data_IF_161464156834
#
_entry.id   IF_161464156834
#
_cell.length_a   1.000
_cell.length_b   1.000
_cell.length_c   1.000
_cell.angle_alpha   90.00
_cell.angle_beta   90.00
_cell.angle_gamma   90.00
#
_symmetry.space_group_name_H-M   'P 1'
#
loop_
_entity.id
_entity.type
_entity.pdbx_description
1 polymer ?
#
# COMPACT_ATOMS: atom_id res chain seq x y z
N UNK A 1 24.87 -6.47 -77.55
CA UNK A 1 23.70 -7.47 -77.32
C UNK A 1 22.60 -6.74 -76.34
N UNK A 2 21.75 -6.54 -77.01
CA UNK A 2 20.41 -7.13 -77.72
C UNK A 2 19.95 -8.47 -77.33
N UNK A 3 18.85 -8.83 -77.02
CA UNK A 3 17.49 -7.83 -77.40
C UNK A 3 16.45 -8.36 -76.20
N UNK A 4 15.63 -7.42 -76.64
CA UNK A 4 14.29 -7.32 -76.36
C UNK A 4 13.15 -8.09 -76.75
N UNK A 5 11.77 -8.06 -77.12
CA UNK A 5 10.65 -8.67 -76.11
C UNK A 5 9.69 -9.41 -77.29
N UNK A 6 8.42 -9.48 -76.12
CA UNK A 6 7.19 -9.68 -76.76
C UNK A 6 6.04 -9.68 -76.22
N UNK A 7 5.32 -8.52 -76.13
CA UNK A 7 4.11 -8.01 -76.90
C UNK A 7 2.89 -9.06 -76.71
N UNK A 8 1.92 -8.82 -75.84
CA UNK A 8 0.01 -7.92 -76.42
C UNK A 8 -0.69 -8.77 -76.55
N UNK A 9 -2.04 -8.16 -76.86
CA UNK A 9 -2.52 -7.44 -76.19
C UNK A 9 -3.29 -7.67 -75.28
N UNK A 10 -4.62 -6.87 -74.35
CA UNK A 10 -5.41 -5.61 -74.51
C UNK A 10 -6.57 -6.12 -74.94
N UNK A 11 -7.45 -5.68 -74.69
CA UNK A 11 -8.93 -4.89 -75.11
C UNK A 11 -9.75 -4.06 -74.53
N UNK A 12 -9.77 -2.76 -74.68
CA UNK A 12 -10.34 -1.50 -74.39
C UNK A 12 -11.93 -1.37 -74.21
N UNK A 13 -12.27 -0.25 -73.54
CA UNK A 13 -13.63 0.27 -73.55
C UNK A 13 -14.82 -0.37 -73.39
N UNK A 14 -15.78 0.31 -73.53
CA UNK A 14 -15.34 1.62 -72.64
C UNK A 14 -17.41 2.12 -71.47
N UNK A 15 -17.98 2.75 -70.91
CA UNK A 15 -18.78 3.07 -69.99
C UNK A 15 -20.03 3.54 -70.05
N UNK A 16 -20.95 2.80 -69.19
CA UNK A 16 -22.37 2.84 -69.26
C UNK A 16 -22.92 4.00 -68.09
N UNK A 17 -23.25 5.17 -68.14
CA UNK A 17 -23.92 6.24 -67.44
C UNK A 17 -25.53 5.90 -67.26
N UNK A 18 -26.04 5.86 -66.04
CA UNK A 18 -27.28 5.88 -66.04
C UNK A 18 -28.43 5.13 -65.81
N UNK A 19 -29.44 4.83 -64.74
CA UNK A 19 -30.89 4.74 -64.44
C UNK A 19 -30.85 5.21 -62.99
N UNK A 20 -31.27 6.06 -62.71
CA UNK A 20 -32.21 6.21 -61.21
C UNK A 20 -33.54 5.61 -61.23
N UNK A 21 -33.98 4.60 -60.06
CA UNK A 21 -35.10 4.56 -60.19
C UNK A 21 -34.78 4.30 -58.16
N UNK A 22 -35.50 5.36 -57.06
CA UNK A 22 -36.98 4.53 -56.43
C UNK A 22 -36.71 3.68 -55.61
N UNK A 23 -36.24 3.94 -54.36
CA UNK A 23 -36.87 4.11 -53.36
C UNK A 23 -37.27 2.41 -52.59
N UNK A 24 -37.01 1.93 -51.51
CA UNK A 24 -37.26 1.41 -50.82
C UNK A 24 -36.98 1.55 -49.34
N UNK A 25 -37.55 1.44 -48.34
CA UNK A 25 -37.34 1.56 -46.92
C UNK A 25 -35.50 1.67 -46.35
N UNK A 26 -34.85 2.64 -45.81
CA UNK A 26 -34.19 3.32 -44.66
C UNK A 26 -34.73 2.94 -43.43
N UNK A 27 -34.41 1.65 -42.75
CA UNK A 27 -35.02 0.97 -41.54
C UNK A 27 -34.14 2.34 -40.91
N UNK A 28 -35.03 3.23 -39.85
CA UNK A 28 -34.54 4.36 -39.21
C UNK A 28 -33.37 3.91 -38.09
N UNK A 29 -32.41 4.56 -37.90
CA UNK A 29 -31.46 4.55 -36.98
C UNK A 29 -31.72 4.08 -35.51
N UNK A 30 -31.29 2.93 -34.91
CA UNK A 30 -31.40 2.25 -33.37
C UNK A 30 -31.02 3.58 -32.38
N UNK A 31 -31.87 4.81 -32.64
CA UNK A 31 -31.29 5.52 -31.35
C UNK A 31 -31.03 5.33 -30.07
N UNK A 32 -29.83 5.13 -29.54
CA UNK A 32 -29.93 4.33 -28.23
C UNK A 32 -29.77 5.77 -27.30
N UNK A 33 -30.96 5.77 -26.25
CA UNK A 33 -30.93 6.77 -25.57
C UNK A 33 -29.65 7.21 -25.00
N UNK A 34 -29.66 8.40 -24.93
CA UNK A 34 -28.31 8.94 -24.39
C UNK A 34 -28.42 8.52 -22.65
N UNK A 35 -27.40 7.94 -22.49
CA UNK A 35 -26.95 7.94 -20.86
C UNK A 35 -27.71 8.59 -19.97
N UNK A 36 -28.48 8.36 -18.94
CA UNK A 36 -29.03 9.10 -18.17
C UNK A 36 -28.30 10.28 -17.73
N UNK A 37 -28.64 11.67 -17.04
CA UNK A 37 -27.46 12.77 -16.79
C UNK A 37 -27.26 12.25 -15.28
N UNK A 38 -26.12 12.42 -15.10
CA UNK A 38 -25.80 11.96 -13.64
C UNK A 38 -26.17 12.27 -12.44
N UNK A 39 -27.03 12.04 -11.51
CA UNK A 39 -28.10 12.21 -10.36
C UNK A 39 -27.31 13.60 -9.45
N UNK A 40 -27.85 14.57 -9.29
CA UNK A 40 -27.55 15.87 -9.01
C UNK A 40 -26.56 15.42 -7.33
N UNK A 41 -25.96 15.43 -6.91
CA UNK A 41 -25.19 14.94 -5.86
C UNK A 41 -24.22 14.11 -5.98
N UNK A 42 -24.35 13.09 -6.93
CA UNK A 42 -23.30 11.74 -6.86
C UNK A 42 -22.12 12.16 -7.30
N UNK A 43 -21.05 12.09 -6.27
CA UNK A 43 -19.79 12.06 -6.49
C UNK A 43 -19.17 10.42 -6.42
N UNK A 44 -18.37 10.66 -6.82
CA UNK A 44 -17.79 9.07 -7.45
C UNK A 44 -16.87 8.93 -6.00
N UNK A 45 -17.23 7.43 -4.99
CA UNK A 45 -16.45 7.13 -3.60
C UNK A 45 -14.59 7.64 -4.42
N UNK A 46 -14.19 8.47 -2.95
CA UNK A 46 -13.01 8.61 -3.09
C UNK A 46 -12.10 7.75 -3.36
N UNK A 47 -10.65 7.42 -4.42
CA UNK A 47 -10.10 6.49 -4.32
C UNK A 47 -9.46 5.66 -2.36
N UNK A 48 -9.21 4.64 -2.58
CA UNK A 48 -9.46 3.83 -1.25
C UNK A 48 -8.21 4.11 -0.58
N UNK A 49 -6.93 4.88 -1.15
CA UNK A 49 -6.07 5.20 0.21
C UNK A 49 -6.17 6.80 0.34
N UNK A 50 -7.04 7.53 -0.31
CA UNK A 50 -7.43 8.43 0.17
C UNK A 50 -8.63 8.76 1.35
N UNK A 51 -9.22 7.90 0.75
CA UNK A 51 -10.24 7.24 2.01
C UNK A 51 -9.44 7.29 3.69
N UNK A 52 -8.67 6.00 3.51
CA UNK A 52 -8.37 5.52 4.44
C UNK A 52 -7.31 6.89 5.00
N UNK A 53 -6.21 7.28 4.50
CA UNK A 53 -5.70 8.36 4.68
C UNK A 53 -6.82 9.37 5.85
N UNK A 54 -7.89 9.40 5.08
CA UNK A 54 -8.81 10.82 5.98
C UNK A 54 -9.52 10.10 7.07
N UNK A 55 -10.23 8.66 7.10
CA UNK A 55 -10.88 7.75 7.73
C UNK A 55 -9.64 7.51 9.10
N UNK A 56 -8.58 7.50 8.88
CA UNK A 56 -7.90 7.17 10.17
C UNK A 56 -6.83 8.12 10.38
N UNK A 57 -7.24 9.40 9.53
CA UNK A 57 -6.40 10.46 10.27
C UNK A 57 -6.06 10.69 11.45
N UNK A 58 -7.21 10.60 12.35
CA UNK A 58 -7.46 11.02 13.87
C UNK A 58 -6.44 9.97 14.71
N UNK A 59 -6.63 8.75 14.22
CA UNK A 59 -5.92 7.41 14.87
C UNK A 59 -4.31 7.62 14.63
N UNK A 60 -3.80 8.23 13.43
CA UNK A 60 -3.02 8.49 12.99
C UNK A 60 -1.88 9.55 13.54
N UNK A 61 -3.10 10.54 14.15
CA UNK A 61 -2.05 11.64 14.93
C UNK A 61 -2.16 10.96 16.73
N UNK A 62 -2.99 10.82 17.14
CA UNK A 62 -3.33 9.69 18.49
C UNK A 62 -1.88 9.01 18.61
N UNK A 63 -1.47 8.07 17.72
CA UNK A 63 -0.18 7.30 17.63
C UNK A 63 0.67 8.25 17.39
N UNK A 64 0.96 9.05 16.23
CA UNK A 64 2.65 10.36 16.49
C UNK A 64 2.20 10.94 17.46
N UNK A 65 1.57 11.47 18.36
CA UNK A 65 1.64 11.77 20.01
C UNK A 65 1.91 10.75 20.90
N UNK A 66 1.20 9.87 20.94
CA UNK A 66 1.57 8.73 21.54
C UNK A 66 2.95 8.39 22.05
N UNK A 67 3.75 8.38 20.89
CA UNK A 67 4.60 7.82 20.90
C UNK A 67 6.09 8.66 20.68
N UNK A 68 5.70 9.99 20.42
CA UNK A 68 6.45 11.24 20.58
C UNK A 68 8.13 11.01 19.60
N UNK A 69 8.24 10.20 18.48
CA UNK A 69 9.47 9.62 18.49
C UNK A 69 9.86 11.20 17.22
N UNK A 70 11.11 11.33 17.27
CA UNK A 70 12.00 10.59 17.61
C UNK A 70 12.71 11.10 19.19
N UNK A 71 11.72 11.96 19.87
CA UNK A 71 12.40 12.32 21.16
C UNK A 71 12.38 11.83 22.04
N UNK A 72 10.89 10.66 22.21
CA UNK A 72 11.16 9.57 23.27
C UNK A 72 12.10 8.21 23.28
N UNK A 73 13.00 8.47 22.18
CA UNK A 73 14.41 8.08 22.58
C UNK A 73 15.65 8.45 22.97
N UNK A 74 16.13 7.91 24.36
CA UNK A 74 16.93 9.10 25.01
C UNK A 74 18.16 8.81 24.80
N UNK A 75 18.37 7.26 24.64
CA UNK A 75 19.45 6.59 24.46
C UNK A 75 20.05 5.47 24.04
N UNK A 76 20.93 3.91 23.82
CA UNK A 76 20.77 3.38 23.19
C UNK A 76 19.89 2.09 23.88
N UNK A 77 20.06 2.19 25.32
CA UNK A 77 18.80 1.60 25.90
C UNK A 77 17.50 1.59 25.63
N UNK A 78 17.20 2.85 25.52
CA UNK A 78 15.60 2.91 24.82
C UNK A 78 15.65 2.42 23.36
N UNK A 79 16.37 2.80 22.61
CA UNK A 79 16.53 2.32 21.32
C UNK A 79 16.81 0.76 21.33
N UNK A 80 17.13 0.12 21.70
CA UNK A 80 17.04 -1.41 21.59
C UNK A 80 15.61 -1.99 22.62
N UNK A 81 15.22 -1.02 23.34
CA UNK A 81 13.29 -1.68 24.11
C UNK A 81 12.53 -1.08 23.12
N UNK A 82 12.91 -0.13 22.14
CA UNK A 82 11.66 0.39 21.03
C UNK A 82 11.78 -0.38 20.02
N UNK A 83 12.85 -1.23 19.62
CA UNK A 83 13.23 -1.98 18.50
C UNK A 83 12.32 -3.42 19.13
N UNK A 84 12.77 -3.79 20.30
CA UNK A 84 12.15 -5.05 21.21
C UNK A 84 10.40 -5.03 21.13
N UNK A 85 9.80 -3.24 21.38
CA UNK A 85 8.78 -3.07 21.66
C UNK A 85 7.65 -3.36 20.62
N UNK A 86 8.75 -2.69 18.77
CA UNK A 86 8.21 -2.58 17.60
C UNK A 86 7.97 -4.15 17.23
N UNK A 87 8.83 -4.85 16.93
CA UNK A 87 9.15 -6.47 16.85
C UNK A 87 7.69 -7.42 17.95
N UNK A 88 7.42 -7.11 19.27
CA UNK A 88 6.94 -7.80 19.95
C UNK A 88 5.42 -7.64 19.32
N UNK A 89 5.47 -6.74 18.49
CA UNK A 89 3.40 -7.01 18.04
C UNK A 89 3.44 -6.82 16.52
N UNK A 90 4.84 -6.41 15.61
CA UNK A 90 4.66 -6.32 14.30
C UNK A 90 4.83 -7.70 13.43
N UNK A 91 5.55 -8.61 14.11
CA UNK A 91 5.68 -10.06 13.96
C UNK A 91 4.25 -10.66 14.22
N UNK A 92 3.93 -10.84 14.92
CA UNK A 92 2.61 -11.59 14.67
C UNK A 92 1.38 -11.00 14.02
N UNK A 93 1.44 -9.47 13.79
CA UNK A 93 0.61 -9.23 13.22
C UNK A 93 1.00 -9.41 11.42
N UNK A 94 2.35 -9.20 11.16
CA UNK A 94 2.88 -9.70 9.51
C UNK A 94 2.97 -11.25 9.14
N UNK A 95 3.33 -11.71 10.37
CA UNK A 95 2.67 -13.47 10.28
C UNK A 95 0.78 -13.59 10.17
N UNK A 96 -0.08 -12.59 10.72
CA UNK A 96 -1.66 -13.01 10.49
C UNK A 96 -1.94 -12.23 9.36
N UNK A 97 -0.79 -11.20 8.38
CA UNK A 97 -1.69 -11.04 7.18
C UNK A 97 -0.93 -12.19 6.27
N UNK A 98 0.37 -12.53 6.47
CA UNK A 98 0.60 -13.51 5.28
C UNK A 98 0.25 -14.72 5.46
N UNK A 99 -0.65 -15.06 6.10
CA UNK A 99 -1.74 -16.23 6.03
C UNK A 99 -2.80 -16.04 5.22
N UNK A 100 -3.48 -15.22 4.47
CA UNK A 100 -4.46 -14.57 3.57
C UNK A 100 -3.59 -14.63 2.30
N UNK A 101 -4.59 -15.47 1.49
CA UNK A 101 -4.41 -15.37 0.26
C UNK A 101 -4.58 -13.74 -0.70
N UNK A 102 -4.74 -13.46 -1.89
CA UNK A 102 -4.78 -12.37 -2.14
C UNK A 102 -3.99 -11.63 -2.58
N UNK A 103 -2.91 -11.66 -1.50
CA UNK A 103 -1.35 -10.94 -2.24
C UNK A 103 -1.05 -10.83 -3.53
N UNK A 104 -0.76 -12.03 -4.21
CA UNK A 104 -0.62 -12.16 -5.41
C UNK A 104 -1.29 -11.40 -6.90
N UNK A 105 -2.50 -11.33 -6.44
CA UNK A 105 -3.52 -10.42 -6.92
C UNK A 105 -3.26 -8.83 -6.96
N UNK A 106 -2.64 -8.57 -6.34
CA UNK A 106 -2.31 -7.24 -6.03
C UNK A 106 -1.56 -6.20 -7.33
N UNK A 107 -1.08 -7.51 -8.07
CA UNK A 107 -0.20 -6.35 -9.23
C UNK A 107 0.92 -6.27 -8.38
N UNK A 108 1.88 -5.28 -9.45
CA UNK A 108 3.32 -5.58 -9.01
C UNK A 108 3.79 -4.81 -7.84
N UNK A 109 2.90 -4.93 -6.88
CA UNK A 109 2.99 -4.68 -5.46
C UNK A 109 3.44 -6.56 -4.84
N UNK A 110 4.93 -6.01 -4.60
CA UNK A 110 5.36 -7.67 -3.57
C UNK A 110 5.21 -7.22 -2.20
N UNK A 111 4.63 -7.74 -1.19
CA UNK A 111 4.73 -7.18 0.37
C UNK A 111 5.70 -7.49 0.86
N UNK A 112 6.74 -6.37 1.20
CA UNK A 112 7.65 -6.31 1.79
C UNK A 112 7.48 -6.90 3.14
N UNK A 113 8.12 -7.98 3.20
CA UNK A 113 7.96 -8.88 4.51
C UNK A 113 9.18 -7.99 6.14
N UNK A 114 9.41 -6.90 5.32
CA UNK A 114 10.77 -6.25 6.34
C UNK A 114 10.92 -5.37 7.09
N UNK A 115 9.45 -5.28 7.75
CA UNK A 115 9.20 -4.16 9.12
C UNK A 115 10.16 -5.37 10.47
N UNK A 116 9.91 -6.58 10.33
CA UNK A 116 10.24 -7.50 11.61
C UNK A 116 11.44 -7.90 11.28
N UNK A 117 11.89 -8.04 9.85
CA UNK A 117 13.36 -8.46 9.80
C UNK A 117 13.85 -7.50 9.76
N UNK A 118 13.82 -6.05 9.55
CA UNK A 118 14.79 -5.01 9.99
C UNK A 118 14.64 -4.59 11.36
N UNK A 119 13.80 -5.33 12.32
CA UNK A 119 13.52 -5.02 13.54
C UNK A 119 14.78 -5.86 14.03
N UNK A 120 14.77 -7.27 13.63
CA UNK A 120 15.86 -8.54 13.84
C UNK A 120 16.63 -8.15 13.55
N UNK A 121 17.41 -7.98 12.26
CA UNK A 121 18.78 -6.98 12.01
C UNK A 121 19.29 -6.13 12.55
N UNK A 122 18.54 -5.06 13.41
CA UNK A 122 18.97 -4.37 13.95
C UNK A 122 19.19 -4.53 15.67
N UNK A 123 18.47 -5.12 15.94
CA UNK A 123 18.56 -6.02 17.41
C UNK A 123 19.83 -6.78 17.17
N UNK A 124 20.06 -7.66 16.23
CA UNK A 124 21.54 -8.68 16.08
C UNK A 124 22.55 -7.23 16.03
N UNK A 125 22.65 -6.43 15.68
CA UNK A 125 23.67 -5.61 15.00
C UNK A 125 23.93 -4.90 16.38
N UNK A 126 22.87 -4.70 17.70
CA UNK A 126 22.84 -4.28 19.03
C UNK A 126 23.07 -5.28 19.74
N UNK A 127 23.51 -6.81 19.35
CA UNK A 127 24.01 -8.29 20.54
C UNK A 127 22.83 -8.54 21.19
N UNK A 128 21.57 -8.07 20.52
CA UNK A 128 19.99 -8.81 21.32
C UNK A 128 19.50 -9.99 20.16
N UNK A 129 19.47 -11.16 20.92
CA UNK A 129 18.84 -12.49 20.35
C UNK A 129 17.37 -12.02 20.63
N UNK A 130 17.24 -11.51 19.16
CA UNK A 130 15.72 -11.55 19.08
C UNK A 130 14.65 -12.79 19.29
N UNK A 131 15.10 -13.88 19.33
CA UNK A 131 14.43 -14.68 19.85
C UNK A 131 14.30 -15.17 21.23
N UNK A 132 15.17 -14.40 22.15
CA UNK A 132 14.65 -14.50 23.33
C UNK A 132 13.27 -13.36 24.29
N UNK A 133 13.12 -12.17 23.32
CA UNK A 133 12.42 -11.43 23.34
C UNK A 133 10.45 -11.85 23.58
N UNK A 134 9.84 -11.59 24.00
CA UNK A 134 8.63 -12.29 24.07
C UNK A 134 7.48 -11.51 22.81
N UNK A 135 6.53 -11.71 22.31
CA UNK A 135 5.95 -11.43 21.58
C UNK A 135 4.53 -10.67 22.26
N UNK A 136 3.77 -9.93 21.47
CA UNK A 136 2.64 -9.37 21.96
C UNK A 136 1.24 -10.52 22.03
N UNK A 137 0.63 -10.52 22.98
CA UNK A 137 -0.81 -11.54 23.35
C UNK A 137 -1.47 -11.59 22.09
N UNK A 138 -1.92 -12.42 22.00
CA UNK A 138 -2.66 -12.23 20.10
C UNK A 138 -3.52 -11.75 20.40
N UNK A 139 -4.45 -11.55 21.69
CA UNK A 139 -5.25 -10.53 22.00
C UNK A 139 -5.28 -9.40 21.81
N UNK A 140 -3.64 -8.62 21.92
CA UNK A 140 -3.51 -7.25 21.42
C UNK A 140 -3.32 -7.05 19.89
N UNK A 141 -3.06 -7.83 18.88
CA UNK A 141 -2.92 -7.97 18.19
C UNK A 141 -4.08 -8.14 16.97
N UNK A 142 -4.06 -6.77 15.89
CA UNK A 142 -5.89 -6.52 15.28
C UNK A 142 -6.24 -7.94 15.21
N UNK A 143 -7.30 -8.27 15.12
CA UNK A 143 -8.56 -9.29 14.77
C UNK A 143 -8.51 -9.33 13.18
N UNK A 144 -7.68 -9.74 12.43
CA UNK A 144 -8.25 -10.20 10.98
C UNK A 144 -9.05 -11.04 10.51
N UNK A 145 -10.17 -10.83 10.14
CA UNK A 145 -11.12 -12.05 9.38
C UNK A 145 -11.19 -12.03 8.21
N UNK A 146 -10.55 -11.44 6.88
CA UNK A 146 -10.32 -11.29 5.59
C UNK A 146 -9.50 -11.22 5.29
N UNK A 147 -9.05 -11.19 3.78
CA UNK A 147 -7.80 -10.29 3.34
C UNK A 147 -8.10 -9.06 3.08
N UNK A 148 -8.97 -8.34 2.80
CA UNK A 148 -9.48 -7.02 2.93
C UNK A 148 -9.08 -6.60 4.19
N UNK A 149 -9.49 -6.95 5.24
CA UNK A 149 -8.96 -6.13 6.51
C UNK A 149 -7.41 -6.43 6.38
N UNK A 150 -6.42 -7.43 6.28
CA UNK A 150 -5.06 -7.37 6.27
C UNK A 150 -4.60 -6.41 5.43
N UNK A 151 -5.03 -6.01 4.05
CA UNK A 151 -5.00 -5.16 2.82
C UNK A 151 -5.04 -3.80 3.91
N UNK A 152 -5.69 -3.26 4.37
CA UNK A 152 -5.97 -2.32 5.82
C UNK A 152 -4.82 -2.12 6.61
N UNK A 153 -4.31 -3.20 7.56
CA UNK A 153 -3.77 -3.52 8.04
C UNK A 153 -2.07 -3.01 7.35
N UNK A 154 -2.06 -4.00 6.58
CA UNK A 154 -0.78 -3.56 5.51
C UNK A 154 -0.38 -1.79 5.03
N UNK A 155 -1.65 -0.76 4.85
CA UNK A 155 -1.45 0.27 4.63
C UNK A 155 -0.89 0.64 5.37
N UNK A 156 -1.11 0.27 6.72
CA UNK A 156 -0.57 1.55 8.45
C UNK A 156 0.64 0.45 8.56
N UNK A 157 1.48 -0.35 7.66
CA UNK A 157 2.70 -0.60 8.37
C UNK A 157 3.70 0.12 7.20
N UNK A 158 3.44 0.18 5.59
CA UNK A 158 3.50 0.46 4.85
C UNK A 158 3.72 2.12 5.01
N UNK A 159 2.67 3.09 5.51
CA UNK A 159 2.56 3.95 5.52
C UNK A 159 3.81 4.66 6.41
N UNK A 160 3.75 3.63 7.64
CA UNK A 160 4.64 4.14 9.30
C UNK A 160 6.04 3.94 8.52
N UNK A 161 6.77 3.43 7.63
CA UNK A 161 7.88 3.27 7.22
C UNK A 161 8.26 4.70 6.53
N UNK A 162 7.44 5.83 6.01
CA UNK A 162 7.71 6.89 5.41
C UNK A 162 8.37 7.31 6.00
N UNK A 163 7.84 8.03 7.74
CA UNK A 163 8.84 9.21 8.33
C UNK A 163 9.79 8.27 9.26
N UNK A 164 10.17 7.32 8.91
CA UNK A 164 11.50 6.14 9.48
C UNK A 164 12.67 7.16 9.15
N UNK A 165 12.96 7.43 7.92
CA UNK A 165 14.54 8.21 7.69
C UNK A 165 14.42 9.47 8.26
N UNK A 166 13.28 10.48 8.79
CA UNK A 166 13.47 11.41 9.55
C UNK A 166 14.02 11.24 10.96
N UNK A 167 13.14 10.24 11.42
CA UNK A 167 13.38 9.70 12.48
C UNK A 167 14.94 9.08 13.08
N UNK A 168 15.57 8.55 12.01
CA UNK A 168 16.66 7.85 12.43
C UNK A 168 17.82 9.16 11.78
N UNK A 169 17.27 10.06 10.90
CA UNK A 169 18.17 11.17 10.90
C UNK A 169 18.37 11.98 12.14
N UNK A 170 17.46 12.03 12.79
CA UNK A 170 17.87 12.80 14.37
C UNK A 170 18.24 11.67 15.38
N UNK A 171 18.02 10.55 15.28
CA UNK A 171 18.76 9.66 16.54
C UNK A 171 20.33 9.62 15.78
N UNK A 172 20.54 9.34 14.74
CA UNK A 172 22.04 9.42 14.16
C UNK A 172 22.94 10.87 14.85
N UNK A 173 21.67 12.12 14.48
CA UNK A 173 22.87 13.05 14.85
C UNK A 173 22.79 13.36 16.97
N UNK A 174 21.70 12.38 17.55
CA UNK A 174 21.80 12.63 18.69
C UNK A 174 22.50 11.43 19.63
N UNK A 175 22.45 10.17 18.37
CA UNK A 175 23.16 8.90 19.58
C UNK A 175 23.92 7.79 18.76
N UNK A 176 23.93 8.63 17.31
CA UNK A 176 24.33 7.56 16.23
C UNK A 176 25.81 6.84 16.37
N UNK A 177 26.45 7.24 17.85
CA UNK A 177 27.57 6.57 18.14
C UNK A 177 27.19 5.26 18.61
N UNK A 178 26.07 5.34 19.52
CA UNK A 178 25.58 4.38 19.99
C UNK A 178 24.63 2.82 19.73
N UNK A 179 24.08 4.09 18.69
CA UNK A 179 23.20 2.84 17.81
C UNK A 179 23.83 2.14 16.51
N UNK A 180 25.16 2.88 16.19
CA UNK A 180 25.84 2.15 15.12
C UNK A 180 25.72 1.91 13.69
N UNK A 181 25.30 0.37 13.38
CA UNK A 181 25.30 -0.10 12.15
C UNK A 181 23.10 -0.25 12.12
N UNK A 182 23.28 -0.60 13.31
CA UNK A 182 21.28 -0.96 13.68
C UNK A 182 20.40 -0.02 13.23
N UNK A 183 20.46 0.46 11.97
CA UNK A 183 19.95 1.25 11.04
C UNK A 183 18.79 1.00 10.65
N UNK A 184 18.56 -0.51 9.97
CA UNK A 184 17.75 -1.04 9.07
C UNK A 184 15.92 -0.36 9.08
N UNK A 185 15.62 -0.51 10.31
CA UNK A 185 14.51 -0.16 10.45
C UNK A 185 13.52 1.18 10.71
N UNK A 186 14.62 2.40 10.76
CA UNK A 186 13.85 3.31 10.49
C UNK A 186 14.49 4.02 9.61
N UNK A 187 15.31 3.32 8.46
CA UNK A 187 15.36 4.03 7.32
C UNK A 187 16.67 3.88 6.54
N UNK A 188 17.54 2.36 6.97
CA UNK A 188 19.00 2.12 6.66
C UNK A 188 18.54 1.99 4.99
N UNK A 189 19.75 1.36 3.99
CA UNK A 189 19.81 0.59 2.95
C UNK A 189 19.08 -0.29 2.51
N UNK A 190 18.35 -1.38 3.47
CA UNK A 190 17.06 -1.91 3.65
C UNK A 190 15.84 -1.50 3.48
N UNK A 191 15.47 -0.21 3.39
CA UNK A 191 14.11 0.38 3.83
C UNK A 191 13.53 0.24 2.40
N UNK A 192 12.34 0.11 2.34
CA UNK A 192 11.71 0.53 0.59
C UNK A 192 11.81 1.65 -0.20
N UNK A 193 12.12 2.01 -0.88
CA UNK A 193 12.15 2.97 -1.98
C UNK A 193 10.98 3.59 -1.93
N UNK A 194 10.68 5.31 -2.37
CA UNK A 194 9.71 6.38 -2.26
C UNK A 194 8.54 5.90 -3.43
N UNK A 195 9.22 4.75 -4.38
CA UNK A 195 8.17 4.32 -5.64
C UNK A 195 7.76 3.12 -4.61
N UNK A 196 8.26 2.13 -3.70
CA UNK A 196 7.22 1.35 -3.25
C UNK A 196 5.62 1.59 -2.74
N UNK A 197 5.60 2.51 -2.21
CA UNK A 197 4.82 3.18 -1.30
C UNK A 197 3.52 3.96 -2.79
N UNK A 198 4.03 4.51 -3.92
CA UNK A 198 3.06 4.23 -4.69
C UNK A 198 2.70 3.33 -5.38
N UNK A 199 3.94 2.43 -5.57
CA UNK A 199 3.12 0.86 -6.66
C UNK A 199 1.87 0.56 -5.33
N UNK A 200 2.34 0.35 -3.97
CA UNK A 200 0.94 -0.01 -3.17
C UNK A 200 -0.02 0.51 -3.05
N UNK A 201 0.20 1.87 -3.03
CA UNK A 201 -1.58 2.87 -2.89
C UNK A 201 -2.09 2.73 -4.21
N UNK A 202 -1.41 2.18 -5.62
CA UNK A 202 -1.90 2.55 -6.65
C UNK A 202 -2.74 0.75 -7.08
N UNK A 203 -1.99 -0.19 -6.37
CA UNK A 203 -2.75 -1.28 -5.90
C UNK A 203 -3.64 -1.56 -5.22
N UNK A 204 -3.72 -0.61 -3.96
CA UNK A 204 -5.06 -0.19 -3.17
C UNK A 204 -6.33 -0.16 -3.80
N UNK A 205 -5.55 1.43 -5.09
CA UNK A 205 -6.82 1.40 -5.54
C UNK A 205 -7.87 0.86 -6.59
N UNK A 206 -6.81 0.22 -6.89
CA UNK A 206 -7.46 -0.58 -8.01
C UNK A 206 -8.22 -1.92 -7.26
N UNK A 207 -7.90 -2.20 -6.10
CA UNK A 207 -8.57 -3.15 -5.26
C UNK A 207 -9.89 -2.45 -4.94
N UNK A 208 -9.98 -1.59 -4.52
CA UNK A 208 -11.07 -0.66 -4.44
C UNK A 208 -12.12 -0.95 -5.33
N UNK A 209 -11.68 -0.08 -6.45
CA UNK A 209 -12.44 -0.34 -7.45
C UNK A 209 -13.14 -1.44 -8.00
N UNK A 210 -12.40 -2.71 -7.95
CA UNK A 210 -12.13 -4.00 -8.27
C UNK A 210 -13.64 -4.59 -7.32
N UNK A 211 -13.74 -4.33 -6.14
CA UNK A 211 -14.26 -4.86 -4.81
C UNK A 211 -14.74 -3.54 -4.32
N UNK A 212 -15.84 -3.10 -4.61
CA UNK A 212 -16.48 -1.62 -4.03
C UNK A 212 -17.29 -2.46 -2.29
N UNK A 213 -17.28 -3.77 -2.73
CA UNK A 213 -18.09 -3.93 -1.08
C UNK A 213 -17.18 -4.27 -0.04
N UNK A 214 -15.82 -4.41 -0.29
CA UNK A 214 -14.51 -4.65 0.46
C UNK A 214 -14.08 -3.58 1.10
N UNK A 215 -14.43 -2.46 0.72
CA UNK A 215 -13.91 -1.12 1.27
C UNK A 215 -14.10 -0.91 2.78
N UNK A 216 -15.04 -0.71 3.60
CA UNK A 216 -15.52 -1.44 4.80
C UNK A 216 -14.47 -2.38 5.85
N UNK A 217 -14.42 -3.39 4.81
CA UNK A 217 -13.26 -4.28 5.75
C UNK A 217 -11.71 -3.86 5.74
N UNK A 218 -11.58 -3.34 4.56
CA UNK A 218 -10.17 -2.59 4.35
C UNK A 218 -10.10 -1.31 5.70
N UNK A 219 -11.23 -0.09 5.43
CA UNK A 219 -11.01 0.07 6.84
C UNK A 219 -10.64 -0.28 7.44
N UNK A 220 -11.92 -1.03 8.24
CA UNK A 220 -11.67 -1.82 9.28
C UNK A 220 -10.44 -2.00 9.96
N UNK A 221 -9.66 -2.73 9.27
CA UNK A 221 -8.77 -3.59 9.03
C UNK A 221 -7.59 -2.31 9.83
N UNK A 222 -7.30 -1.37 8.70
CA UNK A 222 -6.52 -0.09 9.34
C UNK A 222 -6.63 0.46 10.34
N UNK A 223 -8.55 0.56 10.84
CA UNK A 223 -8.28 1.04 12.06
C UNK A 223 -7.97 0.41 13.48
N UNK A 224 -8.36 -1.06 13.23
CA UNK A 224 -7.71 -2.04 14.30
C UNK A 224 -6.63 -1.78 14.42
N UNK A 225 -5.68 -1.74 13.19
CA UNK A 225 -4.31 -1.93 13.38
C UNK A 225 -3.45 -0.58 13.99
N UNK A 226 -4.18 0.67 13.51
CA UNK A 226 -3.92 1.79 14.81
C UNK A 226 -4.45 1.78 16.38
N UNK A 227 -5.45 1.11 16.48
CA UNK A 227 -6.27 0.92 17.48
C UNK A 227 -5.19 0.06 18.57
N UNK A 228 -4.75 -1.32 17.96
CA UNK A 228 -3.42 -2.14 18.37
C UNK A 228 -2.32 -1.53 18.97
N UNK A 229 -1.58 -0.83 18.03
CA UNK A 229 -0.50 0.03 18.07
C UNK A 229 -0.65 1.04 19.63
N UNK A 230 -1.90 1.83 19.37
CA UNK A 230 -2.35 2.28 20.60
C UNK A 230 -2.47 1.70 21.91
N UNK A 231 -3.18 0.63 22.07
CA UNK A 231 -2.88 0.00 22.91
C UNK A 231 -1.62 -0.85 23.56
N UNK A 232 -0.86 -1.35 22.51
CA UNK A 232 0.50 -1.23 22.45
C UNK A 232 1.63 -0.98 23.13
N UNK A 233 1.27 0.29 22.76
CA UNK A 233 2.50 1.49 23.14
C UNK A 233 1.89 2.19 24.28
N UNK A 234 0.44 2.43 24.34
CA UNK A 234 0.58 3.40 26.05
C UNK A 234 0.79 2.65 26.90
N UNK A 235 0.87 1.40 27.26
CA UNK A 235 1.83 1.23 28.89
C UNK A 235 3.29 1.49 28.92
N UNK A 236 4.10 0.90 27.32
CA UNK A 236 5.45 1.13 27.32
C UNK A 236 5.56 2.95 27.38
N UNK A 237 4.92 3.64 26.81
CA UNK A 237 4.83 4.79 27.05
C UNK A 237 5.21 5.66 28.02
N UNK A 238 4.00 5.06 29.08
CA UNK A 238 3.20 5.29 30.80
C UNK A 238 4.19 4.93 31.24
N UNK A 239 5.27 4.02 31.78
CA UNK A 239 6.65 3.74 32.31
C UNK A 239 7.81 4.09 31.96
N UNK A 240 8.02 4.90 30.97
CA UNK A 240 8.92 5.91 30.32
C UNK A 240 8.84 7.34 30.84
N UNK A 241 7.73 8.10 31.38
CA UNK A 241 7.16 9.45 31.99
C UNK A 241 7.50 9.55 33.05
N UNK A 242 7.41 8.38 33.33
CA UNK A 242 7.26 8.06 35.38
C UNK A 242 8.85 8.07 36.08
#
# INVERSE_FOLDING_TARGET
MNMSPTTHPQDRTPPLRRKRGKGEAAGAPVMFPPDPDPEPGWQPPLPLAQDLRQTTAGLHERTETLLGLPDSIADRADYMAWLGHYLALYEPLENRMAAFDGWRELGPFDPDPGHSRRLIRDLDDLGIDARRLGRAPAAVCPSLANFAQALGARYVLEGSALGGKVILRHLQARIGDAIGPATAFFGGPSHPEAGHWRTFKAALDRFGDEHPDKRADVLAGAAATFMALLEWFTPFMAERRA
#
